data_IF_550359638695
#
_entry.id   IF_550359638695
#
_cell.length_a   1.000
_cell.length_b   1.000
_cell.length_c   1.000
_cell.angle_alpha   90.00
_cell.angle_beta   90.00
_cell.angle_gamma   90.00
#
_symmetry.space_group_name_H-M   'P 1'
#
loop_
_entity.id
_entity.type
_entity.pdbx_description
1 polymer ?
#
# COMPACT_ATOMS: atom_id res chain seq x y z
N UNK A 1 -33.69 71.76 4.20
CA UNK A 1 -33.44 70.51 4.58
C UNK A 1 -33.48 69.24 3.89
N UNK A 2 -32.45 68.80 3.75
CA UNK A 2 -32.20 67.60 3.00
C UNK A 2 -31.74 66.59 3.96
N UNK A 3 -32.56 65.71 3.65
CA UNK A 3 -31.72 64.55 4.59
C UNK A 3 -31.14 63.42 4.01
N UNK A 4 -29.99 63.19 4.08
CA UNK A 4 -29.50 62.24 3.29
C UNK A 4 -29.43 60.74 4.29
N UNK A 5 -29.95 60.21 3.25
CA UNK A 5 -30.18 58.77 4.05
C UNK A 5 -28.61 57.81 3.58
N UNK A 6 -27.56 57.28 3.99
CA UNK A 6 -26.29 56.09 4.22
C UNK A 6 -26.51 55.00 3.88
N UNK A 7 -27.16 54.55 3.14
CA UNK A 7 -27.45 52.90 2.62
C UNK A 7 -25.47 52.12 3.08
N UNK A 8 -25.54 51.84 4.43
CA UNK A 8 -24.53 50.93 4.69
C UNK A 8 -24.47 49.12 4.18
N UNK A 9 -24.03 49.62 2.34
CA UNK A 9 -23.89 47.98 2.06
C UNK A 9 -23.04 47.32 2.58
N UNK A 10 -23.54 46.59 3.99
CA UNK A 10 -22.60 45.52 4.50
C UNK A 10 -22.68 43.89 3.22
N UNK A 11 -21.47 44.00 2.71
CA UNK A 11 -21.22 42.78 2.08
C UNK A 11 -20.70 41.88 2.85
N UNK A 12 -21.88 40.65 3.24
CA UNK A 12 -21.43 39.41 3.40
C UNK A 12 -20.67 38.87 2.69
N UNK A 13 -19.19 38.92 3.36
CA UNK A 13 -18.51 37.60 2.51
C UNK A 13 -18.48 36.09 2.69
N UNK A 14 -19.58 35.46 1.97
CA UNK A 14 -19.42 34.25 2.18
C UNK A 14 -18.12 33.82 1.41
N UNK A 15 -17.47 33.55 2.95
CA UNK A 15 -16.56 32.47 2.45
C UNK A 15 -17.11 30.64 1.76
N UNK A 16 -17.71 30.41 0.68
CA UNK A 16 -17.69 29.15 0.28
C UNK A 16 -16.47 28.39 0.80
N UNK A 17 -16.35 27.64 1.94
CA UNK A 17 -15.79 26.32 2.09
C UNK A 17 -15.72 25.53 0.78
N UNK A 18 -15.29 25.40 -0.02
CA UNK A 18 -15.20 24.53 -1.16
C UNK A 18 -15.48 23.38 -0.34
N UNK A 19 -16.51 22.32 -0.83
CA UNK A 19 -16.70 21.21 -0.22
C UNK A 19 -15.30 20.18 -0.42
N UNK A 20 -14.19 19.84 -0.50
CA UNK A 20 -13.47 18.85 -0.83
C UNK A 20 -14.20 17.47 -1.77
N UNK A 21 -14.83 17.44 -2.90
CA UNK A 21 -15.34 16.51 -2.66
C UNK A 21 -14.82 15.46 -2.57
N UNK A 22 -14.80 14.59 -1.52
CA UNK A 22 -14.85 12.65 -1.11
C UNK A 22 -14.56 11.85 -2.05
N UNK A 23 -13.85 11.96 -3.67
CA UNK A 23 -14.30 11.43 -4.68
C UNK A 23 -12.71 10.77 -4.98
N UNK A 24 -12.80 9.51 -5.23
CA UNK A 24 -11.22 9.04 -6.23
C UNK A 24 -10.85 9.82 -7.23
N UNK A 25 -9.70 10.20 -7.16
CA UNK A 25 -8.91 11.13 -8.50
C UNK A 25 -7.56 9.82 -8.61
N UNK A 26 -7.78 10.23 -9.81
CA UNK A 26 -6.55 9.13 -10.48
C UNK A 26 -5.58 10.51 -10.92
N UNK A 27 -4.16 10.06 -10.29
CA UNK A 27 -3.18 10.92 -10.06
C UNK A 27 -1.50 9.98 -10.86
N UNK A 28 -1.00 11.09 -11.80
CA UNK A 28 0.17 10.56 -11.78
C UNK A 28 1.74 11.65 -11.78
N UNK A 29 2.82 11.26 -11.65
CA UNK A 29 3.89 11.26 -11.36
C UNK A 29 4.89 10.57 -12.37
N UNK A 30 6.21 11.21 -12.56
CA UNK A 30 7.36 10.87 -13.07
C UNK A 30 8.63 10.54 -11.85
N UNK A 31 9.14 9.62 -11.87
CA UNK A 31 10.18 9.17 -11.11
C UNK A 31 11.43 8.24 -12.23
N UNK A 32 12.32 9.32 -12.37
CA UNK A 32 13.66 8.93 -12.98
C UNK A 32 12.75 8.37 -14.33
N UNK A 33 12.73 7.75 -15.08
CA UNK A 33 12.10 6.89 -16.28
C UNK A 33 10.63 6.33 -16.66
N UNK A 34 10.22 6.26 -15.39
CA UNK A 34 8.75 5.59 -14.74
C UNK A 34 7.93 6.76 -14.81
N UNK A 35 6.65 6.50 -15.60
CA UNK A 35 5.38 7.04 -15.03
C UNK A 35 5.03 6.29 -13.90
N UNK A 36 4.27 6.99 -12.68
CA UNK A 36 3.61 5.83 -11.76
C UNK A 36 1.65 7.08 -11.68
N UNK A 37 1.43 5.69 -11.93
CA UNK A 37 -0.33 6.56 -11.20
C UNK A 37 -0.24 5.66 -9.95
N UNK A 38 -1.70 6.51 -9.40
CA UNK A 38 -2.13 5.98 -7.86
C UNK A 38 -3.60 6.68 -8.27
N UNK A 39 -4.71 6.24 -7.39
CA UNK A 39 -5.73 6.76 -6.53
C UNK A 39 -5.61 7.34 -5.34
N UNK A 40 -6.20 8.25 -5.42
CA UNK A 40 -6.37 9.45 -3.85
C UNK A 40 -7.45 9.95 -3.57
N UNK A 41 -7.98 9.85 -2.35
CA UNK A 41 -9.07 10.96 -1.98
C UNK A 41 -8.36 11.20 -1.03
N UNK A 42 -8.76 13.20 -1.53
CA UNK A 42 -7.80 14.10 -0.86
C UNK A 42 -8.90 14.09 0.58
N UNK A 43 -7.66 15.02 1.53
CA UNK A 43 -8.76 14.98 2.64
C UNK A 43 -7.32 16.64 3.42
N UNK A 44 -8.13 17.52 4.37
CA UNK A 44 -7.26 18.30 5.00
C UNK A 44 -6.94 17.43 6.11
N UNK A 45 -6.59 16.17 6.82
CA UNK A 45 -6.38 15.32 7.14
C UNK A 45 -4.55 15.44 7.42
N UNK A 46 -4.10 14.92 8.44
CA UNK A 46 -2.81 15.18 9.00
C UNK A 46 -2.10 13.95 8.60
N UNK A 47 -2.79 12.97 8.25
CA UNK A 47 -1.97 11.30 8.32
C UNK A 47 -2.37 10.71 6.44
N UNK A 48 -1.54 9.88 6.48
CA UNK A 48 -1.48 9.46 5.24
C UNK A 48 -1.75 7.53 5.17
N UNK A 49 -3.10 7.21 4.72
CA UNK A 49 -3.03 5.78 4.23
C UNK A 49 -2.50 5.14 2.85
N UNK A 50 -1.80 4.48 2.82
CA UNK A 50 -1.21 4.18 1.54
C UNK A 50 -1.28 2.46 0.86
N UNK A 51 -2.11 2.11 0.58
CA UNK A 51 -2.33 0.92 0.10
C UNK A 51 -1.28 0.82 -1.31
N UNK A 52 -0.75 -0.81 -0.74
CA UNK A 52 -0.01 -1.35 -1.93
C UNK A 52 -0.55 -2.56 -2.04
N UNK A 53 -0.83 -3.31 -3.80
CA UNK A 53 -1.36 -4.20 -4.21
C UNK A 53 -0.36 -5.36 -4.32
N UNK A 54 -1.26 -6.94 -4.32
CA UNK A 54 -0.30 -8.03 -4.34
C UNK A 54 0.09 -7.88 -6.00
N UNK A 55 0.07 -9.12 -6.43
CA UNK A 55 0.57 -9.43 -7.77
C UNK A 55 -0.21 -10.36 -8.06
N UNK A 56 -0.98 -10.84 -9.23
CA UNK A 56 -1.32 -9.38 -9.73
C UNK A 56 -2.10 -8.40 -9.33
N UNK A 57 -1.79 -7.05 -9.32
CA UNK A 57 -3.37 -6.21 -8.61
C UNK A 57 -3.18 -5.07 -9.64
N UNK A 58 -3.53 -4.07 -9.01
CA UNK A 58 -3.87 -2.55 -9.20
C UNK A 58 -4.46 -1.86 -7.91
N UNK A 59 -4.52 -0.20 -8.02
CA UNK A 59 -5.35 0.30 -7.01
C UNK A 59 -6.38 0.29 -6.58
N UNK A 60 -7.28 -0.24 -7.39
CA UNK A 60 -8.87 -0.61 -7.07
C UNK A 60 -8.83 -2.20 -6.49
N UNK A 61 -7.69 -3.02 -6.13
CA UNK A 61 -7.95 -3.56 -4.92
C UNK A 61 -8.48 -3.16 -3.59
N UNK A 62 -8.09 -1.65 -3.19
CA UNK A 62 -8.48 -1.40 -1.95
C UNK A 62 -9.59 0.05 -2.17
N UNK A 63 -10.41 -0.18 -3.64
CA UNK A 63 -11.31 0.78 -4.24
C UNK A 63 -12.07 1.09 -2.61
N UNK A 64 -12.67 -0.16 -2.12
CA UNK A 64 -13.78 -0.17 -0.92
C UNK A 64 -13.53 0.59 -0.07
N UNK A 65 -11.80 0.71 0.63
CA UNK A 65 -11.03 1.45 1.18
C UNK A 65 -11.19 2.76 1.63
N UNK A 66 -11.11 3.24 -0.28
CA UNK A 66 -11.08 4.37 -0.32
C UNK A 66 -12.34 5.15 -0.75
N UNK A 67 -13.53 4.47 -0.82
CA UNK A 67 -14.83 4.73 -0.74
C UNK A 67 -15.33 4.93 0.75
N UNK A 68 -14.66 4.16 1.93
CA UNK A 68 -15.13 4.56 3.43
C UNK A 68 -14.81 5.73 3.72
N UNK A 69 -16.11 6.24 4.05
CA UNK A 69 -16.37 7.40 4.82
C UNK A 69 -16.10 7.02 5.88
N UNK A 70 -15.46 6.35 7.17
CA UNK A 70 -14.87 6.73 8.47
C UNK A 70 -13.46 6.71 8.20
N UNK A 71 -12.88 5.80 7.30
CA UNK A 71 -11.58 6.10 6.75
C UNK A 71 -10.95 7.02 6.23
N UNK A 72 -12.06 7.48 5.10
CA UNK A 72 -11.81 9.44 4.93
C UNK A 72 -11.80 10.56 5.87
N UNK A 73 -12.60 10.10 6.98
CA UNK A 73 -12.43 11.01 7.49
C UNK A 73 -11.31 10.94 8.93
N UNK A 74 -10.50 10.05 8.95
CA UNK A 74 -9.30 9.99 9.60
C UNK A 74 -7.84 10.47 8.99
N UNK A 75 -7.75 10.13 7.26
CA UNK A 75 -7.01 10.19 6.51
C UNK A 75 -6.39 10.61 5.15
N UNK A 76 -5.95 10.96 4.66
CA UNK A 76 -5.08 11.05 2.91
C UNK A 76 -5.49 9.36 2.80
N UNK A 77 -6.33 9.22 1.79
CA UNK A 77 -6.46 7.44 1.57
C UNK A 77 -5.58 7.95 -0.08
N UNK A 78 -4.89 7.25 -0.24
CA UNK A 78 -3.76 6.61 -1.73
C UNK A 78 -3.65 5.34 -1.71
N UNK A 79 -4.08 4.84 -3.07
CA UNK A 79 -3.59 3.59 -3.23
C UNK A 79 -2.90 3.55 -5.17
N UNK A 80 -2.22 2.55 -4.70
CA UNK A 80 -1.12 3.21 -5.50
C UNK A 80 -0.74 1.90 -6.88
N UNK A 81 -0.53 1.82 -8.02
CA UNK A 81 -0.76 1.48 -9.05
C UNK A 81 1.01 0.71 -9.26
N UNK A 82 1.41 -0.80 -8.35
CA UNK A 82 2.78 -0.62 -8.62
C UNK A 82 3.74 -0.43 -10.11
N UNK A 83 4.75 -0.38 -10.31
CA UNK A 83 5.18 -0.76 -11.62
C UNK A 83 4.86 -1.91 -12.41
N UNK A 84 4.31 -1.96 -13.47
CA UNK A 84 4.11 -3.26 -14.16
C UNK A 84 2.60 -2.90 -14.48
N UNK A 85 1.80 -2.23 -13.94
CA UNK A 85 0.10 -2.29 -13.16
C UNK A 85 -0.08 -1.57 -13.31
N UNK A 86 -1.60 -1.73 -13.79
CA UNK A 86 -2.85 -0.16 -14.00
C UNK A 86 -2.13 0.49 -14.80
N UNK A 87 -1.86 1.61 -14.56
CA UNK A 87 -1.77 3.10 -15.36
C UNK A 87 0.40 3.39 -14.84
N UNK A 88 0.38 2.44 -14.07
CA UNK A 88 2.22 2.88 -14.04
C UNK A 88 3.08 1.89 -14.99
N UNK A 89 3.62 1.61 -16.12
CA UNK A 89 4.86 1.33 -16.69
C UNK A 89 3.93 0.20 -17.30
N UNK A 90 2.49 -0.23 -17.62
CA UNK A 90 1.97 -1.36 -17.84
C UNK A 90 2.18 -2.18 -18.87
N UNK A 91 2.64 -3.49 -17.99
CA UNK A 91 3.12 -4.67 -18.85
C UNK A 91 5.03 -4.81 -18.63
N UNK A 92 5.64 -3.35 -18.08
CA UNK A 92 7.30 -3.61 -17.62
C UNK A 92 7.32 -4.23 -16.19
N UNK A 93 8.02 -5.45 -16.33
CA UNK A 93 8.09 -5.76 -14.58
C UNK A 93 9.19 -5.07 -14.15
N UNK A 94 8.91 -4.52 -12.76
CA UNK A 94 10.34 -4.19 -11.89
C UNK A 94 10.30 -5.31 -10.77
N UNK A 95 11.43 -5.85 -10.98
CA UNK A 95 11.92 -6.61 -9.96
C UNK A 95 12.51 -6.77 -8.70
N UNK A 96 13.37 -5.70 -8.59
CA UNK A 96 13.30 -5.31 -7.62
C UNK A 96 12.10 -4.63 -6.32
N UNK A 97 12.51 -5.34 -5.32
CA UNK A 97 11.64 -4.74 -4.26
C UNK A 97 12.03 -3.37 -3.63
N UNK A 98 13.36 -2.79 -3.54
CA UNK A 98 13.57 -1.50 -3.02
C UNK A 98 13.82 -0.51 -4.40
N UNK A 99 13.20 -0.96 -5.87
CA UNK A 99 12.59 -0.06 -6.81
C UNK A 99 11.41 0.21 -6.91
N UNK A 100 10.90 -0.87 -6.32
CA UNK A 100 9.26 -1.10 -6.22
C UNK A 100 9.04 0.65 -5.02
N UNK A 101 9.47 0.27 -3.76
CA UNK A 101 9.55 1.44 -2.65
C UNK A 101 10.21 2.58 -2.97
N UNK A 102 11.44 3.06 -3.96
CA UNK A 102 11.56 4.10 -4.40
C UNK A 102 10.60 4.89 -5.37
N UNK A 103 9.97 3.82 -6.05
CA UNK A 103 8.73 4.45 -7.24
C UNK A 103 8.00 5.14 -5.99
N UNK A 104 7.34 4.68 -5.14
CA UNK A 104 6.49 5.10 -4.08
C UNK A 104 6.69 6.34 -3.35
N UNK A 105 8.18 6.10 -2.97
CA UNK A 105 8.91 7.41 -2.15
C UNK A 105 8.24 8.74 -2.32
N UNK A 106 8.17 9.07 -3.65
CA UNK A 106 7.77 10.50 -3.95
C UNK A 106 6.61 10.61 -3.64
N UNK A 107 5.43 9.80 -3.24
CA UNK A 107 4.17 9.91 -2.52
C UNK A 107 4.54 10.32 -0.75
N UNK A 108 5.18 9.89 -0.67
CA UNK A 108 5.82 10.03 0.78
C UNK A 108 6.31 11.70 1.17
N UNK A 109 6.99 12.04 0.10
CA UNK A 109 7.57 13.72 -0.39
C UNK A 109 6.28 14.47 -0.29
N UNK A 110 6.00 14.19 -1.33
CA UNK A 110 4.71 14.80 -1.71
C UNK A 110 3.30 14.67 -0.67
N UNK A 111 2.99 14.30 0.13
CA UNK A 111 2.18 14.49 1.03
C UNK A 111 3.20 14.88 2.55
N UNK A 112 4.09 14.67 2.88
CA UNK A 112 5.19 14.53 3.88
C UNK A 112 4.01 14.32 5.07
N UNK A 113 3.24 13.59 5.27
CA UNK A 113 2.35 13.18 6.24
C UNK A 113 2.78 11.62 7.32
N UNK A 114 2.52 11.81 8.54
CA UNK A 114 2.79 10.57 9.04
C UNK A 114 2.21 9.24 8.76
N UNK A 115 2.59 7.98 7.97
CA UNK A 115 1.79 7.29 7.08
C UNK A 115 1.75 6.00 7.38
N UNK A 116 0.83 5.62 7.14
CA UNK A 116 0.22 3.89 7.96
C UNK A 116 0.17 3.43 6.23
N UNK A 117 1.24 2.45 6.35
CA UNK A 117 1.68 2.01 4.88
C UNK A 117 0.68 0.47 5.03
N UNK A 118 -0.18 0.01 4.18
CA UNK A 118 -1.12 -1.58 4.10
C UNK A 118 -0.03 -2.15 2.91
N UNK A 119 0.16 -3.12 3.08
CA UNK A 119 0.74 -4.18 1.88
C UNK A 119 -0.14 -5.27 1.93
N UNK A 120 -0.50 -5.68 0.76
CA UNK A 120 -0.77 -7.21 0.78
C UNK A 120 -0.06 -7.87 -0.20
N UNK A 121 -0.08 -9.56 -0.06
CA UNK A 121 0.63 -10.38 -0.25
C UNK A 121 1.93 -9.65 -1.05
N UNK A 122 2.67 -9.47 -2.67
CA UNK A 122 3.32 -8.95 -2.75
C UNK A 122 4.01 -7.80 -2.14
N UNK A 123 2.70 -6.97 -2.13
CA UNK A 123 2.19 -5.67 -1.49
C UNK A 123 3.45 -5.38 -0.36
N UNK A 124 3.33 -6.57 0.43
CA UNK A 124 3.64 -7.12 1.68
C UNK A 124 5.31 -6.40 2.26
N UNK A 125 6.21 -7.04 1.02
CA UNK A 125 7.95 -6.87 1.05
C UNK A 125 7.86 -5.47 0.62
N UNK A 126 7.28 -4.81 -0.10
CA UNK A 126 7.06 -3.67 -0.66
C UNK A 126 7.40 -2.40 0.35
N UNK A 127 5.67 -2.97 1.30
CA UNK A 127 5.74 -1.95 2.58
C UNK A 127 6.61 -1.99 3.57
N UNK A 128 7.70 -2.91 3.55
CA UNK A 128 8.55 -3.32 4.68
C UNK A 128 9.15 -2.79 4.04
N UNK A 129 9.87 -2.78 3.02
CA UNK A 129 11.21 -1.80 2.47
C UNK A 129 10.91 -0.16 2.71
N UNK A 130 9.77 0.08 2.13
CA UNK A 130 9.79 1.35 2.54
C UNK A 130 9.82 1.86 4.35
N UNK A 131 8.96 1.12 5.30
CA UNK A 131 9.37 1.02 6.46
C UNK A 131 11.13 0.93 6.96
N UNK A 132 11.76 0.34 6.22
CA UNK A 132 13.38 0.09 6.53
C UNK A 132 14.23 1.27 5.51
N UNK A 133 13.50 1.64 4.83
CA UNK A 133 14.52 2.47 3.69
C UNK A 133 14.29 4.14 4.51
N UNK A 134 12.84 4.23 4.99
CA UNK A 134 12.19 5.73 5.42
C UNK A 134 11.80 5.51 6.80
N UNK A 135 12.05 5.36 7.59
CA UNK A 135 11.81 4.68 8.88
C UNK A 135 11.13 5.75 9.89
N UNK A 136 11.36 6.95 9.38
CA UNK A 136 11.22 8.25 10.02
C UNK A 136 9.77 8.71 9.43
N UNK A 137 9.39 8.16 8.22
CA UNK A 137 8.09 8.73 7.54
C UNK A 137 6.44 7.76 7.92
N UNK A 138 7.40 6.42 8.33
CA UNK A 138 6.29 5.50 8.45
C UNK A 138 5.99 5.45 9.65
N UNK A 139 4.48 5.68 10.24
CA UNK A 139 4.06 5.35 11.61
C UNK A 139 4.29 3.96 11.76
N UNK A 140 3.18 3.02 10.94
CA UNK A 140 2.94 2.07 11.11
C UNK A 140 2.83 1.50 9.44
N UNK A 141 3.45 0.06 9.50
CA UNK A 141 2.85 -1.19 9.22
C UNK A 141 2.21 -1.82 9.06
N UNK A 142 1.03 -2.43 8.76
CA UNK A 142 0.16 -2.90 8.10
C UNK A 142 -0.04 -4.44 7.13
N UNK A 143 0.44 -5.39 7.44
CA UNK A 143 0.61 -6.43 6.22
C UNK A 143 -0.60 -7.49 6.64
N UNK A 144 -1.09 -7.74 5.02
CA UNK A 144 -2.09 -8.59 5.16
C UNK A 144 -1.99 -9.83 3.93
N UNK A 145 -1.44 -10.71 4.54
CA UNK A 145 -1.04 -12.14 3.79
C UNK A 145 0.35 -11.77 3.24
N UNK A 146 1.19 -11.51 4.08
CA UNK A 146 2.14 -10.56 2.92
C UNK A 146 3.42 -11.93 2.85
N UNK A 147 3.70 -12.13 1.24
CA UNK A 147 5.60 -12.76 0.89
C UNK A 147 6.30 -12.33 1.39
N UNK A 148 6.89 -12.52 2.53
CA UNK A 148 8.25 -12.24 3.57
C UNK A 148 9.14 -12.92 3.92
N UNK A 149 8.92 -14.42 3.90
CA UNK A 149 9.87 -15.53 4.41
C UNK A 149 10.81 -16.05 3.38
N UNK A 150 11.62 -15.85 2.57
CA UNK A 150 12.42 -16.12 1.29
C UNK A 150 12.53 -17.98 1.67
N UNK A 151 12.38 -18.19 2.23
CA UNK A 151 12.38 -19.57 2.74
C UNK A 151 11.17 -20.69 2.68
N UNK A 152 10.13 -19.99 2.13
CA UNK A 152 8.56 -20.20 1.85
C UNK A 152 8.38 -19.61 0.33
N UNK A 153 9.15 -18.92 -0.23
CA UNK A 153 9.14 -18.27 -1.56
C UNK A 153 9.57 -19.41 -2.56
N UNK A 154 8.60 -20.61 -3.20
CA UNK A 154 9.32 -21.64 -3.99
C UNK A 154 8.57 -21.42 -5.33
N UNK A 155 9.28 -21.18 -6.16
CA UNK A 155 9.12 -21.14 -7.57
C UNK A 155 8.62 -22.66 -8.09
N UNK A 156 7.19 -22.38 -8.45
CA UNK A 156 6.51 -23.54 -9.14
C UNK A 156 7.10 -23.33 -10.51
N UNK A 157 6.74 -25.26 -10.93
CA UNK A 157 7.18 -25.44 -12.33
C UNK A 157 6.44 -24.75 -13.41
N UNK A 158 5.21 -24.15 -13.17
CA UNK A 158 4.22 -23.49 -14.34
C UNK A 158 4.92 -21.84 -14.39
N UNK A 159 5.26 -21.39 -12.91
CA UNK A 159 5.93 -20.13 -13.49
C UNK A 159 7.39 -20.28 -13.92
N UNK A 160 8.45 -21.04 -14.16
CA UNK A 160 9.42 -21.60 -14.78
C UNK A 160 8.73 -21.41 -16.59
N UNK A 161 7.69 -22.26 -16.36
CA UNK A 161 7.12 -23.05 -17.74
C UNK A 161 7.02 -21.10 -18.55
N UNK A 162 6.14 -20.47 -17.64
CA UNK A 162 5.47 -19.40 -18.31
C UNK A 162 6.79 -18.35 -18.50
N UNK A 163 7.99 -18.43 -18.14
CA UNK A 163 8.76 -17.44 -18.30
C UNK A 163 9.56 -17.80 -19.57
N UNK A 164 9.21 -18.58 -20.30
CA UNK A 164 10.07 -19.14 -21.69
C UNK A 164 9.23 -18.23 -22.77
N UNK A 165 10.54 -17.44 -23.17
CA UNK A 165 9.85 -16.23 -24.36
C UNK A 165 8.44 -16.84 -25.04
N UNK A 166 8.38 -17.50 -25.59
CA UNK A 166 7.17 -17.80 -26.32
C UNK A 166 5.93 -17.98 -25.89
N UNK A 167 5.77 -18.28 -24.33
CA UNK A 167 5.07 -18.66 -23.44
C UNK A 167 4.58 -16.87 -23.00
N UNK A 168 5.44 -16.19 -22.60
CA UNK A 168 5.23 -14.69 -22.44
C UNK A 168 4.76 -14.02 -23.43
N UNK A 169 5.08 -14.33 -24.35
CA UNK A 169 4.28 -13.32 -26.09
C UNK A 169 2.82 -13.92 -25.70
N UNK A 170 2.10 -15.08 -25.50
CA UNK A 170 1.16 -15.55 -25.45
C UNK A 170 -0.08 -14.71 -24.26
N UNK A 171 0.75 -14.68 -22.69
CA UNK A 171 0.00 -14.14 -21.33
C UNK A 171 -0.51 -13.13 -21.72
N UNK A 172 -1.77 -12.28 -21.13
CA UNK A 172 -1.55 -11.11 -20.70
C UNK A 172 -0.51 -10.47 -20.06
N UNK A 173 -0.69 -9.05 -20.10
CA UNK A 173 0.82 -8.84 -19.56
C UNK A 173 0.36 -8.49 -17.64
N UNK A 174 -0.20 -8.28 -17.59
CA UNK A 174 -0.54 -8.89 -15.90
C UNK A 174 0.46 -9.77 -15.43
N UNK A 175 -0.08 -10.60 -16.17
CA UNK A 175 0.29 -12.26 -15.78
C UNK A 175 1.54 -12.35 -15.71
N UNK A 176 2.19 -12.00 -17.24
CA UNK A 176 3.63 -11.90 -17.44
C UNK A 176 4.63 -11.41 -16.45
N UNK A 177 4.27 -9.95 -16.08
CA UNK A 177 4.84 -9.02 -15.25
C UNK A 177 4.79 -9.44 -13.64
N UNK A 178 3.56 -10.30 -13.61
CA UNK A 178 3.38 -11.11 -12.04
C UNK A 178 4.07 -12.42 -12.29
N UNK A 179 4.36 -13.35 -13.21
CA UNK A 179 5.20 -14.52 -13.04
C UNK A 179 6.57 -13.91 -12.87
N UNK A 180 7.58 -12.66 -13.48
CA UNK A 180 8.42 -12.33 -13.64
C UNK A 180 8.76 -11.68 -12.35
N UNK A 181 7.97 -11.05 -11.41
CA UNK A 181 8.69 -10.39 -10.30
C UNK A 181 8.50 -11.55 -9.46
N UNK A 182 7.94 -12.67 -9.17
CA UNK A 182 7.75 -13.85 -8.21
C UNK A 182 9.19 -14.50 -8.28
N UNK A 183 9.29 -14.73 -9.47
CA UNK A 183 11.18 -15.63 -10.06
C UNK A 183 11.96 -15.44 -8.93
N UNK A 184 11.99 -13.59 -8.92
CA UNK A 184 13.12 -13.51 -8.39
C UNK A 184 12.78 -13.15 -6.96
N UNK A 185 11.78 -12.91 -6.35
CA UNK A 185 11.01 -12.70 -4.82
C UNK A 185 12.22 -12.83 -4.33
N UNK A 186 12.46 -14.81 -3.93
CA UNK A 186 13.42 -15.20 -3.02
C UNK A 186 14.47 -14.40 -2.40
N UNK A 187 15.32 -14.15 -3.57
CA UNK A 187 16.48 -13.44 -3.84
C UNK A 187 16.20 -12.15 -3.28
N UNK A 188 15.74 -11.23 -4.14
CA UNK A 188 15.10 -9.94 -2.96
C UNK A 188 15.15 -10.22 -1.43
N UNK A 189 14.08 -10.81 -1.19
CA UNK A 189 14.04 -11.08 0.25
C UNK A 189 15.20 -11.59 1.10
N UNK A 190 15.70 -12.57 0.73
CA UNK A 190 17.27 -12.56 1.34
C UNK A 190 17.59 -11.17 1.03
N UNK A 191 18.14 -10.58 0.24
CA UNK A 191 19.06 -9.72 -0.46
C UNK A 191 18.53 -8.42 1.01
N UNK A 192 17.41 -8.16 1.17
CA UNK A 192 16.78 -7.17 2.18
C UNK A 192 16.68 -7.72 3.82
N UNK A 193 16.98 -8.63 3.80
CA UNK A 193 16.92 -9.53 5.60
C UNK A 193 17.65 -8.63 6.33
N UNK A 194 18.57 -8.01 6.45
CA UNK A 194 19.76 -7.19 6.92
C UNK A 194 19.00 -6.26 7.45
N UNK A 195 17.85 -5.55 6.69
CA UNK A 195 17.60 -3.98 6.88
C UNK A 195 16.30 -4.13 7.49
N UNK A 196 15.84 -5.10 8.22
CA UNK A 196 14.67 -5.28 9.10
C UNK A 196 14.94 -4.57 10.58
N UNK A 197 16.11 -4.41 11.36
CA UNK A 197 16.88 -3.94 11.76
C UNK A 197 16.99 -2.41 11.55
N UNK A 198 16.25 -1.44 10.54
CA UNK A 198 16.22 -0.39 10.15
C UNK A 198 14.36 -0.37 10.41
N UNK A 199 13.87 -1.01 11.30
CA UNK A 199 12.23 -0.57 11.17
C UNK A 199 12.21 -0.14 12.13
N UNK A 200 11.45 1.12 12.52
CA UNK A 200 11.21 1.96 14.02
C UNK A 200 9.67 1.77 13.77
N UNK A 201 9.15 1.55 12.62
CA UNK A 201 7.23 1.76 13.12
C UNK A 201 6.72 0.45 13.71
N UNK A 202 5.93 0.45 14.18
CA UNK A 202 5.13 -0.93 14.78
C UNK A 202 4.98 -1.23 13.52
N UNK A 203 4.57 -3.21 13.64
CA UNK A 203 4.00 -4.02 12.30
C UNK A 203 2.97 -4.47 12.90
N UNK A 204 1.57 -4.39 12.56
CA UNK A 204 0.56 -5.30 12.46
C UNK A 204 0.22 -6.00 11.62
N UNK A 205 0.42 -7.57 11.32
CA UNK A 205 0.55 -8.81 10.40
C UNK A 205 -0.95 -9.65 10.91
N UNK A 206 -1.90 -9.33 9.57
CA UNK A 206 -2.57 -10.81 9.37
C UNK A 206 -2.69 -11.46 8.76
N UNK A 207 -2.85 -13.17 8.97
CA UNK A 207 -2.13 -13.97 8.38
C UNK A 207 -3.33 -14.87 8.64
N UNK A 208 -4.02 -15.66 7.69
CA UNK A 208 -4.74 -16.42 7.72
C UNK A 208 -4.22 -17.78 7.20
N UNK A 209 -4.95 -18.92 8.09
CA UNK A 209 -4.29 -20.05 8.06
C UNK A 209 -4.51 -21.38 7.29
N UNK A 210 -5.44 -20.42 6.75
CA UNK A 210 -6.08 -21.18 5.10
C UNK A 210 -5.34 -20.59 3.90
N UNK A 211 -4.45 -19.72 3.92
CA UNK A 211 -3.44 -19.38 3.05
C UNK A 211 -2.98 -20.62 1.97
N UNK A 212 -3.51 -20.79 0.92
CA UNK A 212 -2.80 -21.87 0.41
C UNK A 212 -2.24 -21.36 -1.18
N UNK A 213 -2.28 -19.59 -1.20
CA UNK A 213 -1.17 -18.96 -1.86
C UNK A 213 0.32 -18.51 -1.21
N UNK A 214 0.28 -17.77 -0.23
CA UNK A 214 1.19 -17.62 0.70
C UNK A 214 1.20 -18.56 1.90
N UNK A 215 2.33 -19.18 2.12
CA UNK A 215 1.95 -20.06 3.30
C UNK A 215 1.92 -18.96 4.87
N UNK A 216 1.15 -20.03 5.41
CA UNK A 216 1.07 -18.72 7.12
C UNK A 216 2.19 -19.08 7.94
N UNK A 217 3.54 -19.62 7.53
CA UNK A 217 4.79 -19.52 8.26
C UNK A 217 5.05 -18.16 7.78
N UNK A 218 4.77 -17.07 7.12
CA UNK A 218 5.29 -15.58 6.83
C UNK A 218 5.56 -15.03 8.24
N UNK A 219 4.24 -15.16 9.10
CA UNK A 219 3.96 -14.48 10.18
C UNK A 219 4.81 -14.98 11.45
N UNK A 220 5.43 -16.36 11.16
CA UNK A 220 6.34 -16.63 12.19
C UNK A 220 7.58 -16.29 11.69
N UNK A 221 7.70 -15.90 10.24
CA UNK A 221 9.07 -15.16 9.63
C UNK A 221 9.00 -13.90 10.54
N UNK A 222 8.41 -12.96 10.35
CA UNK A 222 7.72 -11.89 10.86
C UNK A 222 8.55 -11.49 12.53
N UNK A 223 7.91 -12.48 13.38
CA UNK A 223 8.04 -12.96 14.65
C UNK A 223 9.09 -13.10 15.01
N UNK A 224 10.26 -13.70 14.00
CA UNK A 224 12.04 -14.27 14.07
C UNK A 224 12.38 -12.66 13.60
N UNK A 225 12.07 -12.07 12.93
CA UNK A 225 12.68 -10.99 12.01
C UNK A 225 12.99 -9.84 12.91
N UNK A 226 11.89 -9.44 13.34
CA UNK A 226 11.60 -8.04 14.05
C UNK A 226 12.02 -7.77 14.97
N UNK A 227 13.14 -6.45 15.42
CA UNK A 227 13.78 -6.91 16.68
C UNK A 227 12.84 -6.35 17.96
N UNK A 228 12.20 -5.68 17.39
CA UNK A 228 11.27 -5.16 18.82
C UNK A 228 9.76 -5.75 19.15
N UNK A 229 9.63 -7.33 19.25
CA UNK A 229 8.30 -8.09 19.83
C UNK A 229 7.19 -7.03 20.19
N UNK A 230 7.61 -6.11 21.27
CA UNK A 230 6.79 -5.34 21.63
C UNK A 230 5.72 -4.34 20.83
N UNK A 231 6.06 -4.43 19.86
CA UNK A 231 6.04 -3.41 18.52
C UNK A 231 5.41 -4.20 17.77
N UNK A 232 5.21 -5.90 17.90
CA UNK A 232 4.45 -6.69 16.71
C UNK A 232 3.23 -7.10 17.21
N UNK A 233 2.30 -7.38 16.36
CA UNK A 233 1.06 -7.41 16.69
C UNK A 233 0.82 -8.59 15.52
N UNK A 234 0.30 -9.68 15.91
CA UNK A 234 0.19 -10.66 14.66
C UNK A 234 -1.39 -11.20 14.93
N UNK A 235 -2.11 -11.64 13.54
CA UNK A 235 -3.95 -11.75 13.98
C UNK A 235 -3.91 -12.84 13.11
N UNK A 236 -4.37 -14.25 13.55
CA UNK A 236 -4.16 -15.47 12.82
C UNK A 236 -6.01 -15.76 13.33
N UNK A 237 -5.78 -16.99 11.45
CA UNK A 237 -7.48 -17.38 11.80
C UNK A 237 -7.52 -17.85 11.20
N UNK A 238 -8.88 -18.44 10.90
CA UNK A 238 -9.64 -19.34 9.83
C UNK A 238 -10.00 -18.17 8.52
N UNK A 239 -8.98 -18.02 8.07
CA UNK A 239 -9.09 -16.63 6.80
C UNK A 239 -8.50 -17.34 5.66
N UNK A 240 -8.55 -16.84 4.52
CA UNK A 240 -7.54 -16.95 3.46
C UNK A 240 -7.10 -15.87 2.69
N UNK A 241 -6.24 -16.51 1.77
CA UNK A 241 -5.58 -15.12 0.84
C UNK A 241 -6.10 -13.84 0.40
N UNK A 242 -7.44 -13.88 0.11
CA UNK A 242 -7.96 -12.66 -0.12
C UNK A 242 -8.75 -11.90 1.38
N UNK A 243 -7.61 -11.32 2.13
CA UNK A 243 -7.96 -10.66 3.25
C UNK A 243 -8.43 -8.81 2.71
N UNK A 244 -8.51 -8.35 1.85
CA UNK A 244 -8.59 -6.83 1.57
C UNK A 244 -10.14 -7.06 1.42
N UNK A 245 -10.61 -8.14 0.78
CA UNK A 245 -12.08 -8.74 0.50
C UNK A 245 -12.60 -8.95 1.34
N UNK A 246 -12.50 -10.60 1.47
CA UNK A 246 -12.65 -11.38 2.59
C UNK A 246 -13.14 -10.70 3.63
N UNK A 247 -12.32 -10.35 4.36
CA UNK A 247 -11.80 -9.94 5.90
C UNK A 247 -12.10 -8.27 5.92
N UNK A 248 -13.00 -7.34 5.12
CA UNK A 248 -12.67 -6.01 4.97
C UNK A 248 -12.75 -5.36 6.22
N UNK A 249 -13.85 -5.66 7.24
CA UNK A 249 -14.76 -5.40 8.29
C UNK A 249 -13.38 -5.44 9.59
N UNK A 250 -12.46 -6.59 9.49
CA UNK A 250 -11.69 -6.87 9.99
C UNK A 250 -10.29 -5.64 9.84
N UNK A 251 -9.82 -5.91 8.49
CA UNK A 251 -9.03 -4.92 7.98
C UNK A 251 -9.29 -3.39 8.83
N UNK A 252 -10.45 -2.95 8.39
CA UNK A 252 -10.76 -1.70 8.12
C UNK A 252 -10.55 -0.87 9.90
N UNK A 253 -11.34 -2.41 10.62
CA UNK A 253 -11.19 -2.07 12.18
C UNK A 253 -9.67 -1.84 12.59
N UNK A 254 -8.97 -2.95 12.12
CA UNK A 254 -6.91 -2.43 12.21
C UNK A 254 -6.87 -0.96 12.12
N UNK A 255 -6.93 -0.87 10.52
CA UNK A 255 -6.51 0.64 10.60
C UNK A 255 -7.08 1.62 11.12
N UNK A 256 -8.67 1.89 11.36
CA UNK A 256 -9.14 2.71 12.05
C UNK A 256 -8.67 3.03 13.98
N UNK A 257 -8.14 1.51 14.26
CA UNK A 257 -7.52 1.99 15.69
C UNK A 257 -5.82 2.11 15.49
N UNK A 258 -5.02 1.92 14.48
CA UNK A 258 -3.93 2.18 14.57
C UNK A 258 -3.65 3.68 14.06
N UNK A 259 -5.18 4.28 13.36
CA UNK A 259 -4.96 5.80 12.98
C UNK A 259 -5.40 6.76 14.40
N UNK A 260 -6.19 6.14 15.15
CA UNK A 260 -6.81 7.00 16.54
C UNK A 260 -5.46 6.48 17.43
N UNK A 261 -5.12 5.58 17.75
CA UNK A 261 -3.71 5.05 19.05
C UNK A 261 -2.31 6.60 18.81
N UNK A 262 -2.74 7.13 17.84
CA UNK A 262 -1.50 8.10 17.64
C UNK A 262 -2.47 9.53 17.80
N UNK A 263 -2.66 10.52 19.05
CA UNK A 263 -3.30 11.65 18.87
C UNK A 263 -2.34 12.04 19.82
#
# INVERSE_FOLDING_TARGET
MRFLLLFLFCSCLVFTQDKIENKIHLESYRVNAATLQYAIVPSVKKKLILFIHGSPGSWDAFSKYLEDSELQNEAVLVSVDRHGYGGSMRGLPELSIGNHAGYIKPILDRYNLPTVVVGHSYGGPVALRLAMDYPERIMHVLLLAPSIDPDLEEVRWYQKFGNRKWIRFLLPGFIDVSNQEILPLRFELEKSAHLWRNIQSPITLIQGDNDSLVPPGNADYAAKMYPDKSKLKIIRGDMNHFLPWNQYELVKQEILKISSSQK
#
